data_IF_863959253916
#
_entry.id   IF_863959253916
#
_cell.length_a   1.000
_cell.length_b   1.000
_cell.length_c   1.000
_cell.angle_alpha   90.00
_cell.angle_beta   90.00
_cell.angle_gamma   90.00
#
_symmetry.space_group_name_H-M   'P 1'
#
loop_
_entity.id
_entity.type
_entity.pdbx_description
1 polymer ?
#
# COMPACT_ATOMS: atom_id res chain seq x y z
N UNK A 1 22.93 10.05 26.78
CA UNK A 1 21.93 10.30 27.58
C UNK A 1 21.33 9.23 27.44
N UNK A 2 20.62 8.83 28.48
CA UNK A 2 19.94 7.60 27.97
C UNK A 2 18.61 7.87 28.53
N UNK A 3 17.29 7.27 27.81
CA UNK A 3 16.23 7.82 28.19
C UNK A 3 15.40 6.01 28.57
N UNK A 4 15.02 6.36 29.32
CA UNK A 4 13.98 5.06 29.67
C UNK A 4 12.49 5.37 29.30
N UNK A 5 12.68 4.31 27.72
CA UNK A 5 11.04 4.50 27.63
C UNK A 5 9.86 3.55 27.88
N UNK A 6 8.63 4.13 28.08
CA UNK A 6 7.33 3.05 27.92
C UNK A 6 7.46 2.18 27.33
N UNK A 7 6.49 0.76 27.46
CA UNK A 7 6.32 -0.02 26.57
C UNK A 7 5.35 0.30 25.06
N UNK A 8 4.59 1.53 25.32
CA UNK A 8 4.17 2.08 24.30
C UNK A 8 5.05 2.93 23.23
N UNK A 9 5.94 3.67 24.14
CA UNK A 9 7.38 3.90 23.67
C UNK A 9 7.90 3.29 22.85
N UNK A 10 8.60 1.55 23.30
CA UNK A 10 9.24 1.03 22.37
C UNK A 10 8.43 0.36 21.48
N UNK A 11 7.42 0.41 21.03
CA UNK A 11 6.31 0.14 20.10
C UNK A 11 6.54 1.18 19.25
N UNK A 12 6.32 2.19 19.55
CA UNK A 12 6.33 3.36 18.28
C UNK A 12 7.80 3.96 17.92
N UNK A 13 8.99 3.55 18.59
CA UNK A 13 10.28 3.46 18.31
C UNK A 13 10.53 2.10 17.06
N UNK A 14 9.96 0.88 17.17
CA UNK A 14 10.03 -0.03 16.84
C UNK A 14 9.76 0.14 15.25
N UNK A 15 8.08 0.93 14.84
CA UNK A 15 7.70 1.21 14.09
C UNK A 15 8.89 2.34 13.24
N UNK A 16 9.03 3.15 13.81
CA UNK A 16 10.17 4.22 13.23
C UNK A 16 10.94 3.71 12.74
N UNK A 17 11.76 2.96 13.51
CA UNK A 17 13.15 2.28 13.04
C UNK A 17 12.71 1.50 11.43
N UNK A 18 11.71 0.50 11.35
CA UNK A 18 11.48 0.38 10.35
C UNK A 18 11.32 1.12 9.58
N UNK A 19 10.62 1.80 9.51
CA UNK A 19 10.29 3.34 8.64
C UNK A 19 11.69 3.95 8.13
N UNK A 20 12.26 3.82 9.11
CA UNK A 20 13.42 4.98 8.42
C UNK A 20 14.07 4.51 8.21
N UNK A 21 14.14 3.07 7.77
CA UNK A 21 15.17 1.88 7.41
C UNK A 21 16.62 2.00 8.18
N UNK A 22 16.83 2.32 9.89
CA UNK A 22 17.83 2.61 10.30
C UNK A 22 18.08 1.01 11.61
N UNK A 23 19.63 0.84 11.66
CA UNK A 23 19.52 -0.54 12.18
C UNK A 23 19.60 -0.38 13.99
N UNK A 24 19.62 1.13 14.36
CA UNK A 24 20.26 0.77 15.87
C UNK A 24 19.06 1.70 16.17
N UNK A 25 18.85 2.20 17.53
CA UNK A 25 18.00 2.93 18.14
C UNK A 25 18.48 4.32 18.60
N UNK A 26 19.71 4.66 18.17
CA UNK A 26 20.61 5.68 18.55
C UNK A 26 20.51 6.45 16.71
N UNK A 27 20.26 5.61 16.21
CA UNK A 27 20.38 6.02 14.67
C UNK A 27 18.86 6.46 14.40
N UNK A 28 17.83 5.33 14.65
CA UNK A 28 16.48 5.87 14.87
C UNK A 28 15.83 6.83 16.22
N UNK A 29 16.75 6.92 16.45
CA UNK A 29 16.97 8.53 17.57
C UNK A 29 17.14 10.11 17.07
N UNK A 30 18.31 9.74 16.04
CA UNK A 30 18.53 10.45 15.35
C UNK A 30 17.66 10.74 14.27
N UNK A 31 17.41 10.02 13.47
CA UNK A 31 16.57 10.60 12.39
C UNK A 31 15.34 11.28 12.90
N UNK A 32 14.74 10.34 13.76
CA UNK A 32 13.30 11.59 14.76
C UNK A 32 13.90 12.46 14.95
N UNK A 33 14.54 13.05 15.64
CA UNK A 33 15.59 14.60 16.11
C UNK A 33 15.63 15.62 14.71
N UNK A 34 16.44 14.95 13.88
CA UNK A 34 16.30 15.60 12.50
C UNK A 34 15.07 15.48 11.47
N UNK A 35 14.24 14.62 11.91
CA UNK A 35 13.18 14.79 11.32
C UNK A 35 12.50 16.35 12.07
N UNK A 36 12.31 16.02 13.72
CA UNK A 36 11.61 17.40 14.40
C UNK A 36 12.20 18.52 14.15
N UNK A 37 13.74 18.72 14.09
CA UNK A 37 14.57 19.93 13.32
C UNK A 37 13.88 20.47 12.19
N UNK A 38 13.92 19.53 11.25
CA UNK A 38 13.16 20.03 10.20
C UNK A 38 12.41 20.48 10.00
N UNK A 39 11.13 19.97 10.81
CA UNK A 39 9.93 20.60 10.93
C UNK A 39 10.04 22.21 11.78
N UNK A 40 10.52 22.13 12.86
CA UNK A 40 10.69 23.28 13.78
C UNK A 40 11.20 24.33 12.48
N UNK A 41 12.13 24.22 11.70
CA UNK A 41 12.46 25.26 11.34
C UNK A 41 11.81 25.54 10.08
N UNK A 42 11.19 24.58 9.26
CA UNK A 42 9.71 25.18 8.38
C UNK A 42 9.01 25.52 9.50
N UNK A 43 8.51 25.39 10.69
CA UNK A 43 7.45 26.79 11.51
C UNK A 43 8.12 28.15 11.29
N UNK A 44 9.30 27.50 11.62
CA UNK A 44 9.94 29.29 12.28
C UNK A 44 10.07 30.53 10.93
N UNK A 45 10.28 29.72 9.75
CA UNK A 45 10.41 30.02 7.91
C UNK A 45 8.64 30.58 8.22
N UNK A 46 7.86 30.11 9.14
CA UNK A 46 6.43 30.60 8.63
C UNK A 46 5.65 29.33 7.89
N UNK A 47 5.76 27.96 7.68
CA UNK A 47 4.78 27.54 7.54
C UNK A 47 4.04 26.66 8.49
N UNK A 48 2.96 26.20 7.96
CA UNK A 48 2.01 25.17 8.70
C UNK A 48 1.99 24.37 8.53
N UNK A 49 2.72 23.34 10.18
CA UNK A 49 2.15 22.26 10.01
C UNK A 49 0.67 21.86 9.63
N UNK A 50 0.00 20.89 9.25
CA UNK A 50 -0.98 20.16 9.46
C UNK A 50 -1.31 18.83 9.29
N UNK A 51 -1.51 18.43 10.60
CA UNK A 51 -1.82 16.58 10.00
C UNK A 51 -3.64 16.56 9.72
N UNK A 52 -2.83 15.89 8.51
CA UNK A 52 -4.05 15.63 7.32
C UNK A 52 -4.39 14.06 7.29
N UNK A 53 -5.60 13.52 7.71
CA UNK A 53 -6.06 12.39 6.59
C UNK A 53 -5.30 11.97 5.37
N UNK A 54 -4.69 11.02 5.71
CA UNK A 54 -3.53 10.81 4.37
C UNK A 54 -4.45 10.45 2.79
N UNK A 55 -5.69 10.64 3.22
CA UNK A 55 -6.48 10.60 2.08
C UNK A 55 -6.69 12.04 1.98
N UNK A 56 -6.48 13.38 2.11
CA UNK A 56 -7.12 14.57 1.71
C UNK A 56 -6.53 14.67 0.65
N UNK A 57 -7.11 15.20 -0.07
CA UNK A 57 -6.54 15.82 -1.72
C UNK A 57 -5.63 16.90 -1.32
N UNK A 58 -5.75 17.37 -0.69
CA UNK A 58 -5.15 18.95 -0.14
C UNK A 58 -3.93 18.70 0.98
N UNK A 59 -3.75 17.41 1.34
CA UNK A 59 -1.77 16.85 1.64
C UNK A 59 -1.45 16.66 0.90
N UNK A 60 -0.25 18.16 1.01
CA UNK A 60 1.04 17.80 0.44
C UNK A 60 2.04 17.00 1.33
N UNK A 61 2.24 15.74 0.84
CA UNK A 61 3.20 15.27 1.73
C UNK A 61 4.52 15.62 1.75
N UNK A 62 4.80 15.93 2.90
CA UNK A 62 6.22 17.18 3.04
C UNK A 62 7.32 15.94 3.17
N UNK A 63 6.78 14.56 3.29
CA UNK A 63 8.28 13.67 3.89
C UNK A 63 7.60 12.20 3.19
N UNK A 64 7.34 12.29 1.87
CA UNK A 64 7.10 11.16 1.14
C UNK A 64 7.72 9.15 1.36
N UNK A 65 8.86 10.24 1.77
CA UNK A 65 10.52 8.81 2.19
C UNK A 65 10.05 8.07 3.50
N UNK A 66 9.05 9.00 4.52
CA UNK A 66 8.90 8.04 5.48
C UNK A 66 7.36 7.61 5.58
N UNK A 67 6.48 8.23 4.75
CA UNK A 67 4.90 7.85 4.39
C UNK A 67 5.05 6.73 3.89
N UNK A 68 5.73 6.64 2.32
CA UNK A 68 6.19 5.52 1.99
C UNK A 68 6.62 4.03 2.97
N UNK A 69 7.05 4.20 4.12
CA UNK A 69 7.93 3.52 4.65
C UNK A 69 6.91 2.69 5.55
N UNK A 70 6.19 4.28 6.43
CA UNK A 70 5.12 3.31 7.22
C UNK A 70 3.94 2.72 6.83
N UNK A 71 3.45 3.21 5.40
CA UNK A 71 2.25 3.28 4.90
C UNK A 71 2.82 3.08 3.22
N UNK A 72 3.31 1.59 2.58
CA UNK A 72 3.85 2.03 1.33
C UNK A 72 2.78 1.70 0.07
N UNK A 73 1.44 1.87 0.46
CA UNK A 73 -0.08 2.18 -0.26
C UNK A 73 -0.21 3.68 -0.32
N UNK A 74 0.55 4.59 0.28
CA UNK A 74 0.57 6.36 -0.11
C UNK A 74 1.42 6.25 -1.15
N UNK A 75 2.44 5.36 -1.56
CA UNK A 75 3.30 6.21 -2.74
C UNK A 75 2.20 6.31 -4.01
N UNK A 76 0.71 5.59 -4.15
CA UNK A 76 0.13 5.63 -5.01
C UNK A 76 -0.74 6.27 -4.94
N UNK A 77 -1.29 7.14 -6.37
CA UNK A 77 -2.28 8.07 -5.91
C UNK A 77 -3.69 7.61 -6.14
N UNK A 78 -3.51 6.36 -6.88
CA UNK A 78 -4.88 5.90 -7.52
C UNK A 78 -4.67 4.12 -7.23
N UNK A 79 -4.10 3.92 -6.27
CA UNK A 79 -4.61 2.75 -5.46
C UNK A 79 -5.01 2.93 -3.72
N UNK A 80 -5.76 2.25 -3.59
CA UNK A 80 -6.17 2.23 -2.38
C UNK A 80 -6.39 0.86 -1.45
N UNK A 81 -6.54 0.90 -0.39
CA UNK A 81 -6.62 -0.59 0.46
C UNK A 81 -8.27 -0.38 0.72
N UNK A 82 -8.60 -1.20 0.23
CA UNK A 82 -10.52 -1.44 0.53
C UNK A 82 -10.22 -2.92 1.65
N UNK A 83 -11.00 -2.85 2.98
CA UNK A 83 -11.15 -3.74 3.52
C UNK A 83 -11.75 -4.92 3.29
N UNK A 84 -10.60 -6.04 3.01
CA UNK A 84 -11.39 -7.51 2.66
C UNK A 84 -11.21 -8.36 3.70
N UNK A 85 -11.81 -9.51 3.58
CA UNK A 85 -12.02 -10.61 4.97
C UNK A 85 -10.64 -11.02 4.85
N UNK A 86 -10.05 -11.32 3.93
CA UNK A 86 -8.88 -12.56 3.13
C UNK A 86 -7.83 -11.84 2.43
N UNK A 87 -8.21 -10.56 1.60
CA UNK A 87 -7.19 -9.53 0.59
C UNK A 87 -6.24 -8.92 1.04
N UNK A 88 -5.53 -8.36 0.73
CA UNK A 88 -4.58 -7.10 1.19
C UNK A 88 -3.81 -6.17 0.20
N UNK A 89 -4.08 -7.17 -1.28
CA UNK A 89 -3.83 -6.61 -2.60
C UNK A 89 -4.43 -4.49 -2.11
N UNK A 90 -3.98 -3.80 -2.85
CA UNK A 90 -4.31 -2.25 -3.31
C UNK A 90 -5.42 -2.58 -4.38
N UNK A 91 -6.47 -1.92 -4.39
CA UNK A 91 -7.44 -1.29 -5.87
C UNK A 91 -7.70 -0.44 -6.26
N UNK A 92 -7.78 -0.46 -7.19
CA UNK A 92 -8.09 0.99 -8.31
C UNK A 92 -9.19 1.76 -7.44
N UNK A 93 -8.40 3.17 -7.66
CA UNK A 93 -9.56 3.98 -6.63
C UNK A 93 -10.84 4.18 -7.00
N UNK A 94 -11.84 3.86 -6.98
CA UNK A 94 -13.13 4.36 -7.17
C UNK A 94 -13.51 2.83 -8.05
N UNK A 95 -12.82 1.86 -8.13
CA UNK A 95 -13.47 0.78 -8.95
C UNK A 95 -13.43 -0.81 -8.34
N UNK A 96 -14.04 -1.54 -8.69
CA UNK A 96 -14.20 -2.62 -8.14
C UNK A 96 -13.10 -3.96 -8.62
N UNK A 97 -12.10 -3.36 -8.72
CA UNK A 97 -10.98 -4.89 -9.32
C UNK A 97 -9.53 -4.35 -8.66
N UNK A 98 -9.26 -5.09 -8.15
CA UNK A 98 -7.24 -4.89 -7.70
C UNK A 98 -6.38 -4.78 -8.78
N UNK A 99 -5.25 -4.22 -8.32
CA UNK A 99 -3.70 -4.02 -9.14
C UNK A 99 -3.80 -5.52 -9.89
N UNK A 100 -3.73 -6.26 -9.30
CA UNK A 100 -3.16 -7.67 -9.93
C UNK A 100 -4.33 -8.21 -10.66
N UNK A 101 -5.88 -7.81 -10.33
CA UNK A 101 -6.87 -8.72 -11.50
C UNK A 101 -6.80 -7.70 -13.01
N UNK A 102 -6.06 -6.17 -13.01
CA UNK A 102 -6.04 -5.27 -13.69
C UNK A 102 -4.81 -6.10 -14.73
N UNK A 103 -3.59 -5.96 -13.83
CA UNK A 103 -2.74 -6.35 -14.90
C UNK A 103 -3.12 -8.13 -15.10
N UNK A 104 -3.19 -8.79 -14.64
CA UNK A 104 -3.47 -10.12 -15.26
C UNK A 104 -4.60 -9.88 -16.41
N UNK A 105 -5.55 -9.16 -16.36
CA UNK A 105 -6.46 -8.67 -17.40
C UNK A 105 -5.76 -8.28 -18.54
N UNK A 106 -4.83 -7.47 -18.84
CA UNK A 106 -4.04 -6.84 -19.21
C UNK A 106 -2.88 -7.97 -19.85
N UNK A 107 -2.43 -8.62 -19.32
CA UNK A 107 -1.23 -9.66 -19.32
C UNK A 107 -2.22 -10.57 -20.42
N UNK A 108 -3.34 -10.97 -20.20
CA UNK A 108 -3.90 -12.77 -21.04
C UNK A 108 -4.60 -11.84 -22.22
N UNK A 109 -4.69 -10.13 -22.71
CA UNK A 109 -5.22 -9.96 -23.33
C UNK A 109 -4.05 -9.11 -24.38
N UNK A 110 -2.78 -9.23 -23.94
CA UNK A 110 -1.72 -8.19 -24.49
C UNK A 110 -2.31 -6.91 -24.41
N UNK A 111 -3.11 -6.18 -23.70
CA UNK A 111 -3.35 -4.87 -23.83
C UNK A 111 -2.07 -3.56 -22.98
N UNK A 112 -1.99 -2.38 -24.07
CA UNK A 112 -0.86 -1.64 -23.79
C UNK A 112 -1.43 -0.86 -22.81
N UNK A 113 -1.26 -0.06 -21.73
CA UNK A 113 -1.68 1.24 -21.03
C UNK A 113 -2.75 1.89 -21.53
N UNK A 114 -2.75 2.37 -22.68
CA UNK A 114 -3.69 3.31 -23.23
C UNK A 114 -4.72 2.69 -23.67
N UNK A 115 -4.71 1.33 -24.23
CA UNK A 115 -5.85 0.07 -24.22
C UNK A 115 -6.56 -0.30 -22.95
N UNK A 116 -5.82 -0.73 -21.56
CA UNK A 116 -6.37 -0.99 -20.31
C UNK A 116 -6.98 0.08 -19.95
N UNK A 117 -6.38 1.37 -19.67
CA UNK A 117 -6.89 2.85 -19.30
C UNK A 117 -8.54 2.98 -20.45
N UNK A 118 -8.24 2.49 -21.50
CA UNK A 118 -9.99 3.15 -22.23
C UNK A 118 -11.00 1.56 -22.20
N UNK A 119 -10.30 0.56 -21.73
CA UNK A 119 -11.23 -0.97 -22.00
C UNK A 119 -11.97 -0.15 -19.94
N UNK A 120 -11.02 -0.34 -19.30
CA UNK A 120 -11.49 -0.33 -17.59
C UNK A 120 -11.96 1.11 -17.37
N UNK A 121 -11.98 2.50 -18.49
CA UNK A 121 -12.04 3.40 -17.69
C UNK A 121 -11.66 4.46 -17.23
N UNK A 122 -10.11 3.92 -17.12
CA UNK A 122 -9.37 4.39 -16.16
C UNK A 122 -8.61 5.56 -16.50
N UNK A 123 -7.39 6.27 -15.45
CA UNK A 123 -6.45 7.21 -15.99
C UNK A 123 -5.00 6.75 -16.24
N UNK A 124 -4.73 6.70 -17.32
CA UNK A 124 -3.35 6.13 -17.88
C UNK A 124 -2.59 5.87 -16.63
N UNK A 125 -2.64 6.54 -16.17
CA UNK A 125 -0.92 7.14 -14.95
C UNK A 125 -2.03 5.69 -13.73
N UNK A 126 -3.21 5.20 -14.04
CA UNK A 126 -3.25 4.44 -12.37
C UNK A 126 -3.15 3.24 -13.32
N UNK A 127 -2.95 2.89 -14.39
CA UNK A 127 -3.05 1.62 -14.94
C UNK A 127 -1.44 1.73 -15.14
N UNK A 128 -0.38 2.68 -15.41
CA UNK A 128 1.01 2.53 -14.93
C UNK A 128 1.68 2.55 -13.57
N UNK A 129 0.77 3.09 -12.34
CA UNK A 129 1.02 2.91 -11.10
C UNK A 129 0.32 0.99 -10.25
N UNK A 130 -0.48 0.31 -11.30
CA UNK A 130 -1.10 -0.80 -10.79
C UNK A 130 0.43 -1.70 -11.29
N UNK A 131 0.71 -1.13 -12.70
CA UNK A 131 2.05 -2.11 -13.12
C UNK A 131 3.29 -2.12 -12.10
N UNK A 132 3.33 -0.89 -11.44
CA UNK A 132 4.78 -0.51 -10.84
C UNK A 132 4.52 -1.45 -9.40
N UNK A 133 3.13 -1.43 -8.84
CA UNK A 133 2.99 -1.61 -7.79
C UNK A 133 2.78 -3.85 -7.86
N UNK A 134 2.20 -4.01 -8.89
CA UNK A 134 2.30 -5.79 -9.39
C UNK A 134 3.51 -5.81 -9.35
N UNK A 135 4.75 -5.27 -10.23
CA UNK A 135 5.98 -5.82 -10.03
C UNK A 135 6.98 -5.94 -8.73
N UNK A 136 6.23 -4.80 -7.63
CA UNK A 136 6.84 -4.73 -6.39
C UNK A 136 6.53 -5.96 -5.38
N UNK A 137 5.33 -6.55 -5.98
CA UNK A 137 4.50 -6.95 -4.62
C UNK A 137 3.92 -8.44 -5.39
N UNK A 138 4.31 -8.84 -6.57
CA UNK A 138 4.26 -10.29 -6.92
C UNK A 138 4.06 -11.51 -5.90
N UNK A 139 5.30 -11.61 -4.92
CA UNK A 139 4.76 -12.38 -4.30
C UNK A 139 3.45 -12.71 -3.64
N UNK A 140 2.79 -10.95 -2.75
CA UNK A 140 1.22 -11.20 -2.24
C UNK A 140 0.33 -11.19 -3.81
N UNK A 141 0.60 -11.06 -4.55
CA UNK A 141 0.07 -11.06 -5.95
C UNK A 141 -0.58 -12.08 -6.08
N UNK A 142 0.38 -13.17 -6.22
CA UNK A 142 0.62 -14.33 -6.78
C UNK A 142 -0.40 -15.10 -6.06
N UNK A 143 0.18 -14.95 -4.41
CA UNK A 143 -0.55 -15.84 -3.57
C UNK A 143 -1.68 -15.60 -3.04
N UNK A 144 -2.85 -14.46 -3.07
CA UNK A 144 -4.08 -14.34 -3.65
C UNK A 144 -4.70 -14.72 -4.69
N UNK A 145 -3.90 -14.96 -5.87
CA UNK A 145 -4.37 -15.14 -6.86
C UNK A 145 -4.63 -16.92 -7.16
N UNK A 146 -3.92 -17.72 -6.52
CA UNK A 146 -3.69 -18.80 -5.90
C UNK A 146 -5.13 -19.24 -5.25
N UNK A 147 -4.90 -17.81 -3.71
CA UNK A 147 -6.50 -18.33 -2.89
C UNK A 147 -7.42 -18.31 -3.69
N UNK A 148 -7.77 -17.10 -4.53
CA UNK A 148 -9.14 -16.92 -5.50
C UNK A 148 -9.22 -18.64 -6.25
N UNK A 149 -8.24 -18.73 -6.71
CA UNK A 149 -8.43 -20.00 -7.54
C UNK A 149 -9.00 -21.24 -6.40
N UNK A 150 -8.32 -21.15 -4.92
CA UNK A 150 -9.48 -22.13 -4.48
C UNK A 150 -10.24 -22.28 -3.67
N UNK A 151 -10.58 -20.68 -4.14
CA UNK A 151 -12.39 -20.59 -3.27
C UNK A 151 -13.30 -20.81 -4.55
N UNK A 152 -12.66 -20.66 -5.99
CA UNK A 152 -13.33 -20.74 -7.07
C UNK A 152 -13.60 -22.36 -7.22
N UNK A 153 -13.15 -23.02 -7.24
CA UNK A 153 -12.85 -24.59 -7.19
C UNK A 153 -14.62 -24.65 -6.91
N UNK A 154 -15.92 -25.15 -7.64
CA UNK A 154 -16.53 -26.08 -6.97
C UNK A 154 -16.48 -26.92 -6.40
N UNK A 155 -17.11 -26.61 -5.29
CA UNK A 155 -17.02 -28.00 -4.48
C UNK A 155 -18.23 -29.19 -5.04
N UNK A 156 -17.58 -30.07 -5.61
CA UNK A 156 -17.62 -31.14 -6.17
C UNK A 156 -18.11 -32.05 -5.14
N UNK A 157 -20.11 -31.72 -4.89
CA UNK A 157 -20.90 -32.66 -3.91
C UNK A 157 -20.93 -33.99 -4.66
N UNK A 158 -20.02 -34.93 -3.84
CA UNK A 158 -20.53 -36.13 -4.94
C UNK A 158 -22.04 -36.73 -4.11
N UNK A 159 -22.47 -36.18 -5.22
CA UNK A 159 -23.93 -36.41 -5.10
C UNK A 159 -24.30 -38.30 -5.29
N UNK A 160 -24.37 -39.38 -4.18
CA UNK A 160 -23.91 -40.36 -4.51
C UNK A 160 -25.22 -41.02 -5.25
N UNK A 161 -24.78 -41.86 -6.02
CA UNK A 161 -25.76 -42.38 -7.24
C UNK A 161 -27.20 -43.14 -6.54
N UNK A 162 -28.61 -42.59 -7.15
CA UNK A 162 -29.57 -43.74 -6.17
C UNK A 162 -29.47 -44.80 -6.54
N UNK A 163 -29.64 -45.37 -5.66
CA UNK A 163 -29.91 -46.98 -6.10
C UNK A 163 -31.10 -47.22 -6.14
N UNK A 164 -31.74 -47.95 -7.49
CA UNK A 164 -33.03 -48.50 -7.88
C UNK A 164 -33.16 -49.98 -7.59
#
# INVERSE_FOLDING_TARGET
MQIDLRSEDELTLERARRALGTEGDSETGRALLALFARISAAIDQGSVVSFLPGDDPRAVDAVPEITSAIRPESRYRFLVHVPHQWRKQLSIKGHRITAGQLVASMEANDWTIDEAASQFELDPLAVAEALDYVARNRSLVDAEAAEDWRRAEPRITHRAPAHR
#
